data_IF_641682729673
#
_entry.id   IF_641682729673
#
_cell.length_a   1.000
_cell.length_b   1.000
_cell.length_c   1.000
_cell.angle_alpha   90.00
_cell.angle_beta   90.00
_cell.angle_gamma   90.00
#
_symmetry.space_group_name_H-M   'P 1'
#
loop_
_entity.id
_entity.type
_entity.pdbx_description
1 polymer ?
#
# COMPACT_ATOMS: atom_id res chain seq x y z
N UNK A 1 18.27 24.29 15.64
CA UNK A 1 17.87 23.54 15.07
C UNK A 1 17.09 23.69 13.71
N UNK A 2 17.91 23.66 12.70
CA UNK A 2 17.55 23.90 11.20
C UNK A 2 16.81 22.70 10.64
N UNK A 3 15.12 22.53 10.67
CA UNK A 3 14.16 21.79 10.17
C UNK A 3 14.19 21.93 8.51
N UNK A 4 15.29 21.49 8.21
CA UNK A 4 15.44 21.38 6.37
C UNK A 4 15.76 19.98 6.09
N UNK A 5 14.39 19.63 5.19
CA UNK A 5 14.24 18.72 4.41
C UNK A 5 15.07 17.53 4.11
N UNK A 6 15.03 16.62 4.91
CA UNK A 6 14.82 14.81 4.23
C UNK A 6 13.42 14.90 3.90
N UNK A 7 13.20 15.59 2.69
CA UNK A 7 12.25 15.20 1.62
C UNK A 7 13.24 14.08 0.57
N UNK A 8 13.57 12.87 1.39
CA UNK A 8 13.70 11.82 0.15
C UNK A 8 12.88 11.72 -0.96
N UNK A 9 12.92 12.14 -1.57
CA UNK A 9 11.86 11.48 -3.04
C UNK A 9 11.74 9.80 -2.50
N UNK A 10 10.56 9.45 -2.01
CA UNK A 10 10.05 8.51 -1.57
C UNK A 10 10.45 7.53 -3.12
N UNK A 11 11.53 6.92 -3.49
CA UNK A 11 11.88 6.25 -4.52
C UNK A 11 11.17 4.81 -4.46
N UNK A 12 9.67 4.96 -4.79
CA UNK A 12 8.64 4.05 -4.70
C UNK A 12 8.61 3.18 -5.88
N UNK A 13 9.98 2.71 -6.45
CA UNK A 13 10.55 1.77 -7.44
C UNK A 13 11.24 0.53 -6.85
N UNK A 14 11.64 1.18 -5.20
CA UNK A 14 12.95 -0.32 -5.26
C UNK A 14 12.29 -0.34 -3.66
N UNK A 15 12.68 -1.89 -3.17
CA UNK A 15 12.15 -2.50 -2.15
C UNK A 15 13.40 -1.68 -0.72
N UNK A 16 11.96 -1.64 0.43
CA UNK A 16 12.84 -0.89 1.57
C UNK A 16 14.33 -0.80 1.30
N UNK A 17 14.74 0.09 1.82
CA UNK A 17 16.05 0.42 1.82
C UNK A 17 17.03 0.23 2.80
N UNK A 18 15.81 -0.10 4.09
CA UNK A 18 16.99 -0.27 5.45
C UNK A 18 15.55 -1.00 6.65
N UNK A 19 16.34 -1.49 7.33
CA UNK A 19 15.54 -2.22 8.43
C UNK A 19 13.97 -1.76 9.52
N UNK A 20 14.65 -0.28 9.47
CA UNK A 20 13.71 0.76 10.03
C UNK A 20 12.54 1.44 9.31
N UNK A 21 12.76 1.21 8.04
CA UNK A 21 11.88 1.75 7.12
C UNK A 21 10.58 0.38 6.55
N UNK A 22 11.74 -0.94 6.90
CA UNK A 22 10.82 -2.26 6.52
C UNK A 22 9.60 -2.37 7.63
N UNK A 23 10.06 -2.26 8.80
CA UNK A 23 9.33 -2.59 10.45
C UNK A 23 7.92 -1.29 9.81
N UNK A 24 8.00 0.69 9.32
CA UNK A 24 7.39 0.83 9.40
C UNK A 24 6.53 0.86 8.31
N UNK A 25 7.22 0.42 7.36
CA UNK A 25 5.93 -0.20 6.26
C UNK A 25 4.91 -1.24 6.59
N UNK A 26 5.81 -2.66 7.54
CA UNK A 26 5.01 -3.34 8.10
C UNK A 26 3.75 -3.32 9.28
N UNK A 27 3.97 -2.70 9.86
CA UNK A 27 2.86 -1.82 11.12
C UNK A 27 1.92 -0.63 10.00
N UNK A 28 2.33 -0.13 8.87
CA UNK A 28 1.29 0.45 8.24
C UNK A 28 0.46 -0.55 7.66
N UNK A 29 1.00 -1.88 7.01
CA UNK A 29 0.32 -2.95 6.51
C UNK A 29 -0.44 -3.48 7.17
N UNK A 30 -0.59 -3.46 9.01
CA UNK A 30 -0.98 -4.27 10.04
C UNK A 30 -2.45 -4.02 10.01
N UNK A 31 -2.57 -2.55 9.70
CA UNK A 31 -4.38 -1.97 9.90
C UNK A 31 -4.75 -2.05 8.60
N UNK A 32 -4.06 -2.74 7.72
CA UNK A 32 -5.10 -3.14 6.49
C UNK A 32 -6.43 -4.09 6.73
N UNK A 33 -6.93 -4.86 6.20
CA UNK A 33 -7.80 -5.73 6.33
C UNK A 33 -7.77 -6.43 5.48
N UNK A 34 -7.90 -7.82 5.31
CA UNK A 34 -8.43 -8.87 4.57
C UNK A 34 -9.91 -9.03 3.73
N UNK A 35 -9.93 -8.90 2.59
CA UNK A 35 -11.18 -9.56 1.96
C UNK A 35 -11.89 -10.62 2.99
N UNK A 36 -11.83 -11.37 3.26
CA UNK A 36 -12.22 -12.03 4.17
C UNK A 36 -12.56 -11.68 5.76
N UNK A 37 -11.44 -10.93 6.26
CA UNK A 37 -11.90 -10.13 7.43
C UNK A 37 -13.07 -9.45 7.65
N UNK A 38 -12.70 -8.21 6.15
CA UNK A 38 -13.89 -8.04 5.78
C UNK A 38 -15.54 -8.34 5.72
N UNK A 39 -15.60 -9.47 5.68
CA UNK A 39 -17.48 -10.50 5.76
C UNK A 39 -16.94 -10.94 6.73
N UNK A 40 -16.15 -11.64 7.43
CA UNK A 40 -16.51 -11.87 9.04
C UNK A 40 -17.05 -10.26 9.79
N UNK A 41 -16.31 -9.56 10.03
CA UNK A 41 -16.90 -8.31 10.36
C UNK A 41 -17.84 -7.77 9.85
N UNK A 42 -19.31 -8.70 8.80
CA UNK A 42 -19.81 -8.16 7.99
C UNK A 42 -20.10 -6.83 7.16
N UNK A 43 -18.48 -6.25 7.13
CA UNK A 43 -18.05 -5.37 5.90
C UNK A 43 -17.93 -5.75 4.56
N UNK A 44 -18.89 -5.00 3.80
CA UNK A 44 -18.68 -4.97 2.20
C UNK A 44 -17.35 -4.86 1.73
N UNK A 45 -16.48 -5.60 1.14
CA UNK A 45 -15.42 -6.09 0.32
C UNK A 45 -14.75 -5.16 -0.95
N UNK A 46 -13.81 -4.61 -1.17
CA UNK A 46 -13.86 -3.76 -2.38
C UNK A 46 -14.59 -4.72 -3.83
N UNK A 47 -14.72 -4.20 -4.99
CA UNK A 47 -15.22 -4.77 -5.92
C UNK A 47 -14.34 -5.60 -6.24
N UNK A 48 -14.44 -6.53 -7.28
CA UNK A 48 -13.72 -7.16 -8.43
C UNK A 48 -13.65 -6.38 -9.50
N UNK A 49 -12.17 -5.80 -9.67
CA UNK A 49 -11.99 -5.11 -10.69
C UNK A 49 -11.80 -6.10 -12.06
N UNK A 50 -12.97 -5.83 -12.76
CA UNK A 50 -13.17 -6.77 -14.37
C UNK A 50 -12.56 -5.58 -15.27
N UNK A 51 -10.85 -6.66 -15.94
CA UNK A 51 -10.57 -6.09 -17.11
C UNK A 51 -11.09 -6.08 -18.11
N UNK A 52 -12.65 -5.61 -17.96
CA UNK A 52 -12.66 -5.08 -19.79
C UNK A 52 -12.42 -4.38 -20.30
N UNK A 53 -11.55 -3.79 -20.08
CA UNK A 53 -10.55 -2.22 -20.52
C UNK A 53 -9.55 -1.88 -20.83
N UNK A 54 -8.89 -2.99 -21.18
CA UNK A 54 -7.94 -3.44 -21.53
C UNK A 54 -7.32 -3.70 -22.44
N UNK A 55 -7.17 -4.28 -24.28
CA UNK A 55 -8.67 -2.70 -25.15
C UNK A 55 -7.99 -2.02 -24.99
N UNK A 56 -6.84 -0.90 -24.20
CA UNK A 56 -6.34 -0.02 -23.97
C UNK A 56 -5.12 0.16 -24.43
N UNK A 57 -4.33 -0.42 -25.18
CA UNK A 57 -3.06 -0.17 -25.48
C UNK A 57 -2.40 -0.84 -26.02
N UNK A 58 -2.40 -1.47 -26.94
CA UNK A 58 -1.68 -1.76 -28.09
C UNK A 58 -0.56 -1.12 -28.45
#
# INVERSE_FOLDING_TARGET
>A
MSNEDKKIPAANGSMASNLEEMKQLGSQMERQRTNQELKEDERQPDPVQHNSDNACRS
#
